data_IF_670185786965
#
_entry.id   IF_670185786965
#
_cell.length_a   1.000
_cell.length_b   1.000
_cell.length_c   1.000
_cell.angle_alpha   90.00
_cell.angle_beta   90.00
_cell.angle_gamma   90.00
#
_symmetry.space_group_name_H-M   'P 1'
#
loop_
_entity.id
_entity.type
_entity.pdbx_description
1 polymer ?
#
# COMPACT_ATOMS: atom_id res chain seq x y z
N UNK A 1 -15.77 7.06 7.48
CA UNK A 1 -14.27 7.56 7.07
C UNK A 1 -14.19 6.84 5.51
N UNK A 2 -14.13 7.70 4.55
CA UNK A 2 -13.78 7.19 3.18
C UNK A 2 -12.24 6.44 3.01
N UNK A 3 -12.37 5.17 2.72
CA UNK A 3 -11.63 4.02 2.23
C UNK A 3 -11.64 3.66 1.30
N UNK A 4 -10.02 3.12 0.53
CA UNK A 4 -9.66 2.43 -0.41
C UNK A 4 -9.46 0.98 0.38
N UNK A 5 -9.95 -0.20 -0.15
CA UNK A 5 -9.66 -1.40 1.19
C UNK A 5 -9.44 -2.33 -0.66
N UNK A 6 -9.02 -3.76 -0.06
CA UNK A 6 -8.29 -4.47 -0.78
C UNK A 6 -7.92 -5.37 -0.21
N UNK A 7 -7.89 -6.73 -1.06
CA UNK A 7 -7.62 -8.36 -0.11
C UNK A 7 -6.50 -8.28 -0.46
N UNK A 8 -5.46 -8.82 0.48
CA UNK A 8 -4.45 -9.86 0.37
C UNK A 8 -4.07 -11.18 0.44
N UNK A 9 -3.65 -12.09 -0.09
CA UNK A 9 -3.62 -13.29 0.59
C UNK A 9 -4.99 -13.88 0.81
N UNK A 10 -6.04 -13.09 0.99
CA UNK A 10 -7.88 -13.60 1.39
C UNK A 10 -7.95 -12.60 2.45
N UNK A 11 -6.59 -11.54 3.16
CA UNK A 11 -7.00 -11.12 4.13
C UNK A 11 -7.34 -9.86 3.81
N UNK A 12 -8.13 -8.97 4.50
CA UNK A 12 -9.04 -7.68 3.96
C UNK A 12 -8.57 -6.59 4.59
N UNK A 13 -7.47 -5.73 4.53
CA UNK A 13 -6.80 -4.77 4.49
C UNK A 13 -7.69 -3.10 4.04
N UNK A 14 -7.02 -1.96 4.55
CA UNK A 14 -8.22 -0.56 4.32
C UNK A 14 -6.90 0.06 4.40
N UNK A 15 -7.12 0.98 3.63
CA UNK A 15 -6.19 2.54 4.46
C UNK A 15 -7.00 3.84 4.27
N UNK A 16 -6.80 4.93 5.02
CA UNK A 16 -7.43 6.26 4.46
C UNK A 16 -7.40 6.76 3.51
N UNK A 17 -8.32 7.16 3.09
CA UNK A 17 -8.47 7.75 1.87
C UNK A 17 -7.43 9.10 1.34
N UNK A 18 -7.67 9.87 2.42
CA UNK A 18 -6.79 11.05 2.36
C UNK A 18 -5.41 10.83 2.86
N UNK A 19 -4.92 9.46 2.67
CA UNK A 19 -3.56 9.08 2.97
C UNK A 19 -2.89 9.15 1.58
N UNK A 20 -3.85 8.93 0.74
CA UNK A 20 -3.43 8.14 -0.75
C UNK A 20 -3.64 9.67 -1.73
N UNK A 21 -2.48 10.02 -2.69
CA UNK A 21 -2.17 10.88 -3.55
C UNK A 21 -3.09 10.48 -4.67
N UNK A 22 -2.64 9.21 -4.95
CA UNK A 22 -3.61 8.57 -6.29
C UNK A 22 -3.22 7.12 -6.46
N UNK A 23 -3.78 6.52 -6.85
CA UNK A 23 -3.65 5.05 -7.54
C UNK A 23 -3.63 4.96 -9.11
N UNK A 24 -2.74 4.19 -9.68
CA UNK A 24 -2.16 3.98 -10.86
C UNK A 24 -2.02 2.37 -11.07
N UNK A 25 -2.20 2.27 -12.67
CA UNK A 25 -1.09 0.64 -12.59
C UNK A 25 0.37 0.43 -12.31
N UNK A 26 0.84 -0.18 -11.68
CA UNK A 26 2.02 -0.29 -11.65
C UNK A 26 2.81 0.15 -12.83
N UNK A 27 3.84 1.17 -12.77
CA UNK A 27 4.96 1.21 -13.89
C UNK A 27 6.29 0.65 -13.63
N UNK A 28 6.98 0.86 -14.35
CA UNK A 28 8.21 0.26 -13.78
C UNK A 28 8.96 0.74 -13.18
N UNK A 29 9.51 -0.35 -12.36
CA UNK A 29 10.35 -0.09 -11.12
C UNK A 29 11.60 -0.23 -11.14
N UNK A 30 12.51 0.68 -11.43
CA UNK A 30 13.95 0.27 -11.07
C UNK A 30 14.83 0.27 -10.30
N UNK A 31 15.28 -1.21 -10.15
CA UNK A 31 16.02 -1.52 -8.40
C UNK A 31 16.51 -0.99 -8.06
N UNK A 32 16.93 -0.39 -6.52
CA UNK A 32 18.57 -0.13 -6.18
C UNK A 32 19.27 -1.10 -5.90
N UNK A 33 20.46 -0.86 -6.26
CA UNK A 33 21.44 -1.34 -4.84
C UNK A 33 21.20 -1.26 -3.74
N UNK A 34 21.56 -2.42 -2.57
CA UNK A 34 21.66 -2.39 -1.40
C UNK A 34 20.47 -1.73 -0.78
N UNK A 35 19.22 -1.28 -1.34
CA UNK A 35 17.92 -0.82 -0.52
C UNK A 35 17.84 -1.82 0.61
N UNK A 36 16.56 -1.30 1.43
CA UNK A 36 15.73 -2.50 2.65
C UNK A 36 14.88 -3.46 1.24
N UNK A 37 15.19 -4.56 1.94
CA UNK A 37 14.34 -5.96 1.64
C UNK A 37 12.86 -5.55 1.07
N UNK A 38 12.32 -4.77 1.36
CA UNK A 38 10.85 -4.02 1.35
C UNK A 38 10.62 -3.06 0.50
N UNK A 39 11.68 -2.04 -0.09
CA UNK A 39 11.81 -1.36 -1.15
C UNK A 39 11.95 -2.08 -2.44
N UNK A 40 11.50 -2.22 -2.91
CA UNK A 40 11.58 -3.06 -4.73
C UNK A 40 12.30 -1.88 -5.48
N UNK A 41 12.56 -0.68 -5.20
CA UNK A 41 12.85 0.05 -6.04
C UNK A 41 12.51 1.70 -6.65
N UNK A 42 12.51 1.61 -7.42
CA UNK A 42 12.33 3.27 -7.55
C UNK A 42 11.38 3.36 -8.85
N UNK A 43 10.42 4.01 -8.69
CA UNK A 43 10.13 4.68 -9.77
C UNK A 43 9.54 6.28 -10.03
N UNK A 44 9.29 6.53 -11.34
CA UNK A 44 9.25 7.89 -11.55
C UNK A 44 7.80 8.05 -11.87
N UNK A 45 7.49 9.49 -11.20
CA UNK A 45 6.61 9.77 -11.34
C UNK A 45 6.36 11.35 -12.20
N UNK A 46 6.18 12.07 -12.71
CA UNK A 46 6.40 13.30 -13.52
C UNK A 46 7.50 14.04 -12.92
N UNK A 47 8.18 13.45 -13.13
CA UNK A 47 9.65 13.71 -13.48
C UNK A 47 10.44 13.51 -12.03
N UNK A 48 9.78 13.13 -10.96
CA UNK A 48 10.11 12.48 -9.81
C UNK A 48 10.68 10.80 -9.06
N UNK A 49 11.46 10.72 -8.27
CA UNK A 49 11.64 9.49 -8.28
C UNK A 49 10.67 9.30 -6.62
N UNK A 50 10.32 8.27 -6.85
CA UNK A 50 9.64 7.29 -6.03
C UNK A 50 9.79 6.69 -5.18
N UNK A 51 9.87 6.34 -4.15
CA UNK A 51 10.57 4.49 -3.91
C UNK A 51 8.93 3.41 -3.79
N UNK A 52 9.29 2.29 -4.31
CA UNK A 52 8.40 1.50 -4.21
C UNK A 52 8.64 0.45 -3.03
N UNK A 53 7.27 0.09 -2.45
CA UNK A 53 7.36 -0.33 -1.36
C UNK A 53 6.49 -1.91 -1.41
N UNK A 54 7.23 -2.65 -1.19
CA UNK A 54 6.31 -3.91 -1.47
C UNK A 54 5.02 -4.53 -0.17
N UNK A 55 4.22 -3.96 -0.03
CA UNK A 55 3.34 -4.15 0.89
C UNK A 55 3.01 -5.36 1.34
N UNK A 56 2.98 -6.45 0.25
CA UNK A 56 2.79 -8.01 0.66
C UNK A 56 3.75 -8.44 1.66
N UNK A 57 4.92 -7.93 1.40
CA UNK A 57 6.49 -7.88 2.09
C UNK A 57 6.31 -7.60 3.92
N UNK A 58 5.81 -6.68 3.68
CA UNK A 58 5.47 -5.60 4.84
C UNK A 58 4.94 -6.61 5.93
N UNK A 59 3.25 -6.93 5.36
CA UNK A 59 2.31 -7.81 6.17
C UNK A 59 2.91 -9.06 6.14
N UNK A 60 4.14 -9.39 5.79
CA UNK A 60 4.10 -10.74 5.68
C UNK A 60 3.38 -11.99 5.17
N UNK A 61 2.87 -11.50 3.69
CA UNK A 61 1.77 -12.32 3.35
C UNK A 61 2.48 -13.46 1.81
N UNK A 62 4.00 -13.19 1.90
CA UNK A 62 4.63 -13.83 0.91
C UNK A 62 4.10 -13.76 -0.85
N UNK A 63 4.63 -14.27 -1.60
CA UNK A 63 4.30 -14.00 -2.71
C UNK A 63 3.34 -14.35 -3.05
N UNK A 64 2.12 -13.04 -3.94
CA UNK A 64 0.63 -13.25 -4.08
C UNK A 64 1.11 -13.48 -5.78
N UNK A 65 -0.02 -14.48 -5.80
CA UNK A 65 -0.33 -14.73 -7.45
C UNK A 65 -0.97 -13.37 -7.89
N UNK A 66 -0.36 -13.28 -8.70
CA UNK A 66 -0.44 -11.79 -9.49
C UNK A 66 -1.88 -12.07 -10.53
N UNK A 67 -3.31 -12.72 -10.09
CA UNK A 67 -3.92 -12.72 -10.99
C UNK A 67 -4.93 -11.65 -11.46
N UNK A 68 -3.97 -10.37 -11.02
CA UNK A 68 -4.72 -8.92 -10.86
C UNK A 68 -3.83 -7.58 -11.25
N UNK A 69 -4.30 -7.11 -12.35
CA UNK A 69 -2.30 -5.84 -12.41
C UNK A 69 -2.54 -5.21 -11.11
N UNK A 70 -1.08 -5.49 -10.91
CA UNK A 70 -0.63 -4.43 -9.71
C UNK A 70 -0.68 -3.34 -9.95
N UNK A 71 -1.18 -2.33 -8.86
CA UNK A 71 -1.41 -1.16 -8.80
C UNK A 71 -0.53 -0.76 -7.92
N UNK A 72 -0.17 0.93 -7.71
CA UNK A 72 0.78 1.48 -7.21
C UNK A 72 -0.23 2.75 -6.31
N UNK A 73 -0.10 2.57 -4.90
CA UNK A 73 -0.79 3.54 -4.43
C UNK A 73 0.29 4.79 -4.00
N UNK A 74 0.01 5.93 -4.62
CA UNK A 74 1.57 6.97 -3.99
C UNK A 74 0.98 7.31 -2.75
N UNK A 75 1.86 8.04 -2.03
CA UNK A 75 1.39 8.36 -0.36
C UNK A 75 1.04 9.76 -0.60
N UNK A 76 0.26 10.36 0.00
CA UNK A 76 -0.14 11.69 0.19
C UNK A 76 0.85 12.35 1.00
N UNK A 77 1.28 13.56 1.30
CA UNK A 77 2.44 14.40 1.56
C UNK A 77 1.85 14.42 3.24
N UNK A 78 2.75 14.29 4.05
CA UNK A 78 4.17 14.99 3.47
C UNK A 78 5.16 13.49 3.21
N UNK A 79 4.11 12.01 2.91
CA UNK A 79 5.26 11.01 2.36
C UNK A 79 5.16 10.74 1.00
N UNK A 80 4.89 11.63 0.27
CA UNK A 80 4.43 11.91 -1.56
C UNK A 80 5.79 11.16 -2.30
N UNK A 81 6.86 11.03 -1.39
CA UNK A 81 8.01 10.50 -1.74
C UNK A 81 8.11 8.56 -1.74
N UNK A 82 7.20 8.26 -1.42
CA UNK A 82 6.61 7.14 -1.42
C UNK A 82 5.40 6.22 -1.51
N UNK A 83 5.12 5.14 -1.93
CA UNK A 83 4.34 4.35 -2.89
C UNK A 83 4.08 2.77 -2.49
N UNK A 84 3.31 2.95 -2.34
CA UNK A 84 2.74 1.01 -1.70
C UNK A 84 2.19 0.62 -3.11
N UNK A 85 3.41 -0.83 -3.44
CA UNK A 85 2.31 -1.39 -4.74
C UNK A 85 1.59 -2.68 -4.12
N UNK A 86 0.53 -2.73 -4.57
CA UNK A 86 -0.75 -3.76 -3.79
C UNK A 86 -1.12 -4.14 -5.62
N UNK A 87 -0.64 -5.47 -5.37
CA UNK A 87 -1.16 -6.87 -6.15
C UNK A 87 -2.68 -7.30 -6.42
N UNK A 88 -3.37 -6.13 -5.80
CA UNK A 88 -5.24 -6.46 -5.83
C UNK A 88 -5.74 -5.33 -6.38
N UNK A 89 -6.73 -5.78 -6.40
CA UNK A 89 -8.10 -4.88 -7.40
C UNK A 89 -8.65 -3.64 -5.51
N UNK A 90 -8.62 -2.22 -6.03
CA UNK A 90 -8.02 -1.35 -4.81
C UNK A 90 -9.29 -1.03 -5.45
N UNK A 91 -10.63 -1.32 -4.44
CA UNK A 91 -12.01 -0.40 -4.17
C UNK A 91 -12.34 0.48 -3.01
N UNK A 92 -13.01 2.00 -3.52
CA UNK A 92 -13.40 2.83 -2.61
C UNK A 92 -14.41 2.59 -1.72
N UNK A 93 -14.63 2.81 -1.01
CA UNK A 93 -15.76 2.78 0.33
C UNK A 93 -15.82 3.63 1.32
N UNK A 94 -17.17 3.44 2.09
CA UNK A 94 -17.05 3.64 3.31
C UNK A 94 -17.03 3.18 3.97
N UNK A 95 -15.59 3.33 5.18
CA UNK A 95 -15.51 2.22 6.60
C UNK A 95 -16.55 3.15 8.03
N UNK A 96 -16.82 2.09 8.63
CA UNK A 96 -17.19 2.28 10.09
C UNK A 96 -16.53 2.32 10.76
N UNK A 97 -15.50 3.47 11.99
CA UNK A 97 -14.76 2.31 12.97
C UNK A 97 -15.11 1.61 13.94
N UNK A 98 -14.34 0.69 14.19
CA UNK A 98 -14.90 -0.81 14.81
C UNK A 98 -13.86 -0.98 16.18
N UNK A 99 -13.14 -1.76 16.25
CA UNK A 99 -11.70 -1.45 17.13
C UNK A 99 -10.75 -0.58 16.56
N UNK A 100 -9.88 -0.47 17.85
CA UNK A 100 -8.00 0.42 17.14
C UNK A 100 -7.77 -0.48 16.05
N UNK A 101 -7.06 0.27 15.07
CA UNK A 101 -6.70 -0.30 13.71
C UNK A 101 -7.57 -0.97 13.11
N UNK A 102 -9.22 -1.03 12.97
CA UNK A 102 -10.07 -2.00 12.42
C UNK A 102 -10.95 -0.96 12.05
N UNK A 103 -11.85 -1.14 10.76
CA UNK A 103 -12.99 -0.87 10.31
C UNK A 103 -13.34 -1.76 9.72
N UNK A 104 -14.76 -0.99 9.84
CA UNK A 104 -16.10 -2.39 8.86
C UNK A 104 -16.48 -1.97 7.84
N UNK A 105 -16.22 -2.38 6.67
CA UNK A 105 -17.25 -2.17 5.29
C UNK A 105 -17.88 -3.10 5.25
N UNK A 106 -18.79 -2.57 4.82
CA UNK A 106 -20.09 -4.06 4.60
C UNK A 106 -20.19 -5.09 5.25
N UNK A 107 -19.72 -4.44 6.72
CA UNK A 107 -20.71 -5.47 7.52
C UNK A 107 -18.78 -6.62 7.74
N UNK A 108 -18.01 -6.18 6.81
CA UNK A 108 -16.99 -7.42 7.25
C UNK A 108 -15.48 -6.51 8.01
N UNK A 109 -14.92 -6.70 9.02
CA UNK A 109 -13.98 -6.31 9.37
C UNK A 109 -12.59 -6.05 8.41
N UNK A 110 -12.06 -4.60 8.33
CA UNK A 110 -10.58 -4.77 8.06
C UNK A 110 -9.54 -4.33 8.56
N UNK A 111 -8.43 -4.84 8.42
CA UNK A 111 -7.13 -3.90 9.06
C UNK A 111 -7.16 -2.69 8.20
N UNK A 112 -7.01 -1.09 9.69
CA UNK A 112 -6.54 -0.06 8.88
C UNK A 112 -5.29 -0.20 9.03
N UNK A 113 -4.64 -0.07 8.53
CA UNK A 113 -3.15 0.06 7.57
C UNK A 113 -2.62 1.42 8.07
N UNK A 114 -1.83 1.93 8.99
CA UNK A 114 -1.56 3.46 9.31
C UNK A 114 -0.16 3.89 7.72
N UNK A 115 -0.36 4.58 6.98
CA UNK A 115 0.74 4.70 6.34
C UNK A 115 2.36 5.28 6.42
N UNK A 116 2.15 5.92 7.40
CA UNK A 116 3.62 6.36 8.00
C UNK A 116 4.74 4.92 8.88
N UNK A 117 3.34 4.36 9.46
CA UNK A 117 3.65 3.31 9.87
C UNK A 117 4.38 2.65 9.26
N UNK A 118 4.03 2.08 8.05
CA UNK A 118 4.56 1.22 6.42
C UNK A 118 5.86 1.82 6.62
N UNK A 119 6.08 3.07 5.90
CA UNK A 119 6.98 3.76 5.57
C UNK A 119 8.31 3.43 6.71
N UNK A 120 8.08 3.94 7.77
CA UNK A 120 8.66 3.65 9.03
C UNK A 120 9.48 1.98 8.73
N UNK A 121 8.86 1.18 8.94
CA UNK A 121 8.79 -0.10 8.93
C UNK A 121 9.58 -0.67 8.01
N UNK A 122 8.95 -0.32 6.86
CA UNK A 122 10.08 -0.51 5.06
C UNK A 122 11.39 -0.08 5.43
N UNK A 123 11.89 1.26 5.46
CA UNK A 123 13.17 1.91 5.93
C UNK A 123 13.78 0.96 7.03
N UNK A 124 13.48 0.18 8.03
CA UNK A 124 13.54 -0.43 8.94
C UNK A 124 13.97 -2.24 9.06
N UNK A 125 12.99 -2.82 8.18
CA UNK A 125 12.65 -3.99 7.80
C UNK A 125 13.86 -4.71 7.37
N UNK A 126 14.54 -5.67 7.88
CA UNK A 126 15.44 -6.69 7.73
C UNK A 126 15.18 -7.39 6.73
#
# INVERSE_FOLDING_TARGET
MNVLYFHLGGAPYAVAQETIADVTPAPTIHPVPLSPPAVLGLAERRGRAIAVIDLPALLDKGPIDAKHAAHLMRLAAPLEGAALLVPAEILSGMGAPASPGHVSIDGRLHVLLDALVLVKRAATFP
#
